data_IF_646766192667
#
_entry.id   IF_646766192667
#
_cell.length_a   1.000
_cell.length_b   1.000
_cell.length_c   1.000
_cell.angle_alpha   90.00
_cell.angle_beta   90.00
_cell.angle_gamma   90.00
#
_symmetry.space_group_name_H-M   'P 1'
#
loop_
_entity.id
_entity.type
_entity.pdbx_description
1 polymer ?
#
# COMPACT_ATOMS: atom_id res chain seq x y z
N UNK A 1 -10.17 -4.32 -33.42
CA UNK A 1 -9.48 -4.93 -32.56
C UNK A 1 -10.51 -4.50 -31.14
N UNK A 2 -10.82 -5.33 -30.38
CA UNK A 2 -11.30 -4.44 -28.58
C UNK A 2 -10.03 -4.16 -27.99
N UNK A 3 -10.15 -3.12 -27.40
CA UNK A 3 -9.59 -2.72 -26.66
C UNK A 3 -8.70 -2.97 -25.30
N UNK A 4 -7.85 -3.48 -25.22
CA UNK A 4 -7.30 -4.41 -23.88
C UNK A 4 -6.47 -3.36 -23.01
N UNK A 5 -6.96 -3.70 -21.76
CA UNK A 5 -6.27 -2.60 -20.23
C UNK A 5 -5.32 -3.89 -19.74
N UNK A 6 -4.44 -3.19 -19.66
CA UNK A 6 -3.36 -4.31 -18.74
C UNK A 6 -3.12 -3.61 -17.38
N UNK A 7 -3.50 -4.32 -16.31
CA UNK A 7 -3.49 -4.15 -14.90
C UNK A 7 -2.61 -5.01 -14.57
N UNK A 8 -1.45 -3.77 -13.48
CA UNK A 8 -0.59 -4.64 -12.51
C UNK A 8 -1.65 -4.77 -11.31
N UNK A 9 -1.65 -5.96 -10.49
CA UNK A 9 -3.11 -5.89 -9.44
C UNK A 9 -1.53 -6.42 -8.03
N UNK A 10 -2.24 -6.46 -6.82
CA UNK A 10 -1.98 -7.06 -5.41
C UNK A 10 -3.11 -8.34 -5.19
N UNK A 11 -2.52 -9.56 -5.25
CA UNK A 11 -3.65 -10.68 -4.92
C UNK A 11 -3.17 -11.06 -3.80
N UNK A 12 -3.66 -11.71 -3.00
CA UNK A 12 -3.43 -12.25 -1.28
C UNK A 12 -1.82 -12.59 -0.75
N UNK A 13 -1.44 -13.07 -1.77
CA UNK A 13 0.39 -14.03 -1.91
C UNK A 13 1.53 -12.75 -2.68
N UNK A 14 0.87 -11.92 -3.35
CA UNK A 14 1.64 -10.57 -3.98
C UNK A 14 1.23 -10.58 -5.16
N UNK A 15 2.08 -10.09 -6.26
CA UNK A 15 1.32 -9.28 -7.58
C UNK A 15 1.05 -10.42 -8.78
N UNK A 16 -0.19 -9.64 -9.09
CA UNK A 16 -0.52 -10.71 -10.94
C UNK A 16 -0.76 -9.69 -11.54
N UNK A 17 -0.50 -10.06 -12.98
CA UNK A 17 -0.68 -9.00 -14.12
C UNK A 17 -2.38 -9.51 -14.83
N UNK A 18 -2.97 -9.17 -14.94
CA UNK A 18 -4.66 -9.19 -15.57
C UNK A 18 -4.48 -8.40 -16.69
N UNK A 19 -4.88 -8.98 -18.49
CA UNK A 19 -5.40 -8.43 -19.05
C UNK A 19 -7.20 -8.15 -18.72
N UNK A 20 -7.79 -7.12 -19.37
CA UNK A 20 -8.76 -7.20 -19.49
C UNK A 20 -9.24 -6.95 -20.89
N UNK A 21 -10.19 -7.32 -21.62
CA UNK A 21 -10.93 -6.92 -22.50
C UNK A 21 -12.26 -6.09 -22.50
N UNK A 22 -12.30 -5.26 -23.75
CA UNK A 22 -13.63 -3.93 -23.68
C UNK A 22 -12.84 -2.78 -22.31
N UNK A 23 -14.00 -1.77 -22.87
CA UNK A 23 -13.95 -0.52 -22.13
C UNK A 23 -13.98 -0.89 -20.80
N UNK A 24 -13.22 -1.01 -19.70
CA UNK A 24 -13.72 -0.83 -18.52
C UNK A 24 -13.44 0.77 -17.92
N UNK A 25 -14.15 1.57 -17.62
CA UNK A 25 -13.76 2.92 -17.24
C UNK A 25 -13.96 2.91 -15.81
N UNK A 26 -14.29 1.48 -14.83
CA UNK A 26 -14.32 1.77 -13.51
C UNK A 26 -13.33 0.96 -13.01
N UNK A 27 -12.37 0.41 -13.69
CA UNK A 27 -11.07 0.23 -13.33
C UNK A 27 -10.08 1.06 -13.63
N UNK A 28 -9.22 1.72 -12.13
CA UNK A 28 -8.16 2.55 -12.11
C UNK A 28 -7.45 1.95 -11.33
N UNK A 29 -6.35 2.61 -10.68
CA UNK A 29 -5.39 2.56 -9.72
C UNK A 29 -5.92 2.38 -8.22
N UNK A 30 -5.98 2.29 -7.57
CA UNK A 30 -7.02 1.74 -6.01
C UNK A 30 -8.32 1.60 -6.40
N UNK A 31 -8.48 0.57 -7.12
CA UNK A 31 -9.72 0.05 -6.97
C UNK A 31 -9.44 -1.71 -6.54
N UNK A 32 -10.22 -1.43 -5.53
CA UNK A 32 -9.98 -3.21 -4.77
C UNK A 32 -11.79 -4.60 -5.60
N UNK A 33 -11.17 -5.15 -5.93
CA UNK A 33 -11.97 -6.09 -6.78
C UNK A 33 -11.79 -7.39 -6.69
N UNK A 34 -12.51 -8.33 -6.77
CA UNK A 34 -12.70 -9.89 -7.37
C UNK A 34 -12.61 -9.98 -8.58
N UNK A 35 -11.99 -10.95 -8.84
CA UNK A 35 -11.68 -11.34 -10.42
C UNK A 35 -11.79 -12.45 -10.54
N UNK A 36 -12.71 -12.47 -11.94
CA UNK A 36 -12.47 -14.21 -12.07
C UNK A 36 -12.04 -14.52 -13.51
N UNK A 37 -10.96 -15.28 -14.01
CA UNK A 37 -10.77 -15.49 -15.15
C UNK A 37 -10.14 -16.66 -15.67
N UNK A 38 -9.27 -17.00 -16.79
CA UNK A 38 -8.47 -17.98 -16.97
C UNK A 38 -7.05 -17.47 -17.39
N UNK A 39 -6.03 -18.73 -17.06
CA UNK A 39 -4.89 -18.02 -17.72
C UNK A 39 -4.72 -19.26 -18.57
N UNK A 40 -4.45 -18.52 -19.79
CA UNK A 40 -4.76 -19.22 -21.40
C UNK A 40 -3.57 -19.72 -21.71
N UNK A 41 -2.36 -20.05 -20.90
CA UNK A 41 -1.08 -21.01 -21.23
C UNK A 41 -0.16 -21.24 -20.07
N UNK A 42 0.32 -21.63 -19.25
CA UNK A 42 0.62 -22.12 -18.29
C UNK A 42 2.00 -21.78 -18.15
N UNK A 43 2.63 -21.14 -19.54
CA UNK A 43 3.92 -20.47 -19.74
C UNK A 43 3.32 -19.21 -19.60
N UNK A 44 2.31 -18.53 -19.37
CA UNK A 44 2.13 -17.07 -18.98
C UNK A 44 1.69 -16.46 -18.03
N UNK A 45 2.51 -15.44 -17.31
CA UNK A 45 2.01 -15.41 -15.70
C UNK A 45 1.45 -14.14 -15.49
N UNK A 46 0.26 -14.42 -16.79
CA UNK A 46 -0.82 -13.27 -17.08
C UNK A 46 -2.25 -13.88 -16.63
N UNK A 47 -3.08 -13.39 -15.88
CA UNK A 47 -4.72 -13.73 -16.14
C UNK A 47 -5.39 -13.03 -17.07
N UNK A 48 -6.64 -13.80 -17.63
CA UNK A 48 -7.46 -13.62 -18.83
C UNK A 48 -8.70 -13.40 -17.89
N UNK A 49 -9.19 -11.86 -17.74
CA UNK A 49 -10.51 -11.49 -16.64
C UNK A 49 -11.68 -11.79 -17.36
N UNK A 50 -12.30 -12.80 -17.27
CA UNK A 50 -13.66 -12.86 -17.76
C UNK A 50 -14.94 -12.06 -17.10
N UNK A 51 -14.77 -11.84 -15.47
CA UNK A 51 -15.76 -11.11 -14.75
C UNK A 51 -14.62 -10.33 -13.77
N UNK A 52 -15.65 -8.99 -13.57
CA UNK A 52 -15.36 -8.20 -12.46
C UNK A 52 -15.56 -8.01 -11.24
N UNK A 53 -15.69 -7.69 -10.32
CA UNK A 53 -17.01 -7.38 -9.02
C UNK A 53 -15.73 -6.02 -8.52
N UNK A 54 -16.68 -5.14 -8.49
CA UNK A 54 -15.82 -3.54 -7.48
C UNK A 54 -16.17 -3.99 -6.20
N UNK A 55 -15.63 -4.20 -5.31
CA UNK A 55 -15.78 -3.90 -3.73
C UNK A 55 -15.51 -2.87 -2.95
N UNK A 56 -14.29 -1.95 -3.10
CA UNK A 56 -14.28 -0.55 -2.96
C UNK A 56 -13.46 0.21 -4.13
N UNK A 57 -13.96 1.47 -4.14
CA UNK A 57 -12.94 2.81 -4.41
C UNK A 57 -11.83 3.27 -3.73
N UNK A 58 -12.09 3.71 -2.70
CA UNK A 58 -11.25 4.02 -0.84
C UNK A 58 -11.74 5.29 -1.80
N UNK A 59 -13.22 5.82 -1.32
CA UNK A 59 -14.13 7.34 -2.22
C UNK A 59 -12.88 8.47 -0.64
N UNK A 60 -13.01 7.96 0.14
CA UNK A 60 -12.52 8.53 1.74
C UNK A 60 -10.92 8.94 1.32
N UNK A 61 -10.50 8.09 0.57
CA UNK A 61 -8.86 8.55 0.59
C UNK A 61 -9.24 9.32 -1.07
N UNK A 62 -9.56 8.91 -1.67
CA UNK A 62 -9.67 10.01 -3.31
C UNK A 62 -9.65 11.44 -2.95
N UNK A 63 -10.75 11.59 -2.11
CA UNK A 63 -11.20 12.95 -1.85
C UNK A 63 -10.56 13.88 -1.10
N UNK A 64 -9.01 13.24 -0.92
CA UNK A 64 -7.81 14.42 -0.51
C UNK A 64 -7.04 13.80 -0.81
N UNK A 65 -5.96 15.04 -2.09
CA UNK A 65 -5.19 15.06 -2.74
C UNK A 65 -4.25 14.32 -1.79
N UNK A 66 -3.86 14.70 -0.10
CA UNK A 66 -2.57 14.18 0.19
C UNK A 66 -2.42 12.81 0.89
N UNK A 67 -4.01 12.58 1.21
CA UNK A 67 -4.45 10.64 1.26
C UNK A 67 -4.08 9.94 0.11
N UNK A 68 -4.70 10.45 -1.05
CA UNK A 68 -4.28 9.94 -2.04
C UNK A 68 -2.48 9.67 -2.64
N UNK A 69 -2.20 10.55 -2.46
CA UNK A 69 -0.61 10.47 -2.52
C UNK A 69 0.30 9.39 -1.46
N UNK A 70 -0.29 9.65 -0.25
CA UNK A 70 -0.11 8.42 0.54
C UNK A 70 -0.30 7.20 0.11
N UNK A 71 -1.82 6.72 -0.17
CA UNK A 71 -2.39 5.59 -0.31
C UNK A 71 -1.59 4.85 -1.75
N UNK A 72 -0.40 5.56 -2.87
CA UNK A 72 -0.42 5.69 -3.86
C UNK A 72 1.33 5.11 -3.68
N UNK A 73 1.99 5.95 -2.42
CA UNK A 73 2.62 5.33 -1.60
C UNK A 73 2.71 3.93 -0.81
N UNK A 74 1.49 3.59 -0.40
CA UNK A 74 1.37 1.99 0.41
C UNK A 74 1.11 1.57 -0.53
N UNK A 75 0.98 1.15 -1.85
CA UNK A 75 0.48 0.98 -3.21
C UNK A 75 1.81 0.37 -4.02
N UNK A 76 2.66 1.39 -3.64
CA UNK A 76 4.04 0.91 -4.77
C UNK A 76 5.35 0.26 -3.73
N UNK A 77 4.87 0.48 -2.25
CA UNK A 77 5.67 -0.28 -1.62
C UNK A 77 5.25 -2.08 -1.38
N UNK A 78 4.01 -2.01 -1.57
CA UNK A 78 3.28 -2.99 -1.32
C UNK A 78 3.59 -3.88 -2.51
N UNK A 79 3.22 -3.43 -3.86
CA UNK A 79 3.59 -3.63 -5.26
C UNK A 79 5.19 -4.35 -5.47
N UNK A 80 6.58 -3.25 -5.07
CA UNK A 80 7.79 -3.68 -5.29
C UNK A 80 8.02 -4.77 -4.09
N UNK A 81 7.64 -4.77 -2.86
CA UNK A 81 7.65 -5.76 -2.24
C UNK A 81 7.29 -6.95 -2.75
N UNK A 82 6.31 -7.44 -3.57
CA UNK A 82 5.19 -8.50 -3.67
C UNK A 82 4.96 -8.98 -2.71
N UNK A 83 4.24 -7.62 -1.78
CA UNK A 83 3.63 -8.11 -0.14
C UNK A 83 2.15 -8.44 -0.74
N UNK A 84 1.59 -9.10 0.38
CA UNK A 84 0.57 -9.76 0.27
C UNK A 84 -0.70 -8.62 0.28
N UNK A 85 -2.24 -8.98 -0.58
CA UNK A 85 -3.04 -7.61 -0.56
C UNK A 85 -3.53 -7.49 0.84
N UNK A 86 -3.50 -8.37 1.22
CA UNK A 86 -3.64 -7.80 3.22
C UNK A 86 -2.84 -7.00 4.29
N UNK A 87 -1.67 -6.57 4.01
CA UNK A 87 -0.79 -5.54 4.07
C UNK A 87 -1.19 -4.24 3.24
N UNK A 88 -1.50 -4.05 2.09
CA UNK A 88 -2.46 -3.11 1.62
C UNK A 88 -3.65 -2.65 1.95
N UNK A 89 -4.72 -3.13 2.10
CA UNK A 89 -5.60 -3.29 2.66
C UNK A 89 -5.61 -2.69 4.11
N UNK A 90 -4.43 -3.52 5.10
CA UNK A 90 -4.45 -2.88 6.31
C UNK A 90 -4.07 -1.41 6.35
N UNK A 91 -2.87 -0.72 5.58
CA UNK A 91 -2.72 0.32 5.65
C UNK A 91 -3.64 1.26 4.72
N UNK A 92 -4.19 0.98 3.78
CA UNK A 92 -5.08 1.93 3.58
C UNK A 92 -6.52 1.84 4.30
N UNK A 93 -7.39 0.92 5.02
CA UNK A 93 -8.15 0.90 6.03
C UNK A 93 -7.76 1.37 7.85
N UNK A 94 -6.42 1.98 7.36
CA UNK A 94 -5.79 2.54 8.56
C UNK A 94 -6.20 4.38 7.79
N UNK A 95 -5.23 4.49 6.88
CA UNK A 95 -5.64 5.60 6.54
C UNK A 95 -7.04 6.05 5.98
N UNK A 96 -8.01 5.58 6.05
CA UNK A 96 -9.44 5.39 5.68
C UNK A 96 -9.66 6.70 7.37
N UNK A 97 -9.10 6.59 8.18
CA UNK A 97 -9.95 6.55 9.83
C UNK A 97 -8.79 7.05 10.47
N UNK A 98 -7.44 7.72 10.01
CA UNK A 98 -6.43 7.98 11.18
C UNK A 98 -5.73 9.48 10.23
N UNK A 99 -4.91 10.12 11.11
CA UNK A 99 -4.21 11.14 10.34
C UNK A 99 -2.78 10.61 9.47
N UNK A 100 -2.44 11.36 8.61
CA UNK A 100 -1.65 10.71 7.72
C UNK A 100 -0.64 10.26 8.16
N UNK A 101 0.28 11.21 9.06
CA UNK A 101 1.15 11.30 9.31
C UNK A 101 1.85 9.62 10.26
N UNK A 102 0.44 9.57 11.11
CA UNK A 102 0.14 8.32 11.95
C UNK A 102 -0.10 7.17 10.97
N UNK A 103 -1.14 7.44 10.07
CA UNK A 103 -1.59 5.88 9.69
C UNK A 103 0.08 5.63 8.10
N UNK A 104 1.22 6.77 7.93
CA UNK A 104 2.36 6.35 7.08
C UNK A 104 3.25 5.27 8.36
N UNK A 105 3.15 6.20 9.41
CA UNK A 105 4.07 5.34 10.41
C UNK A 105 3.75 4.00 11.02
N UNK A 106 2.17 3.64 10.58
CA UNK A 106 1.41 2.45 11.59
C UNK A 106 1.92 1.56 9.91
N UNK A 107 1.76 2.39 8.91
CA UNK A 107 1.65 1.64 7.29
C UNK A 107 3.46 1.07 7.05
N UNK A 108 4.70 1.34 7.69
CA UNK A 108 5.60 1.66 7.55
C UNK A 108 6.14 0.40 8.50
N UNK A 109 5.76 0.58 9.89
CA UNK A 109 5.82 -0.51 10.81
C UNK A 109 5.74 -1.72 10.94
N UNK A 110 4.28 -1.88 10.47
CA UNK A 110 3.62 -3.29 10.37
C UNK A 110 4.39 -3.91 8.81
N UNK A 111 4.54 -3.43 7.92
CA UNK A 111 4.89 -3.62 6.55
C UNK A 111 6.93 -4.04 7.08
N UNK A 112 7.55 -3.35 7.51
CA UNK A 112 8.61 -3.99 8.69
C UNK A 112 8.24 -4.77 9.13
N UNK A 113 7.53 -5.24 10.00
CA UNK A 113 7.46 -6.43 10.69
C UNK A 113 6.92 -7.75 10.27
N UNK A 114 5.97 -7.25 9.16
CA UNK A 114 5.05 -8.69 7.97
C UNK A 114 6.20 -9.39 7.64
N UNK A 115 7.67 -8.40 7.05
CA UNK A 115 8.10 -8.90 6.12
C UNK A 115 9.48 -9.05 6.76
N UNK A 116 9.87 -9.67 7.96
CA UNK A 116 10.47 -9.99 8.74
C UNK A 116 11.87 -9.03 8.88
N UNK A 117 11.86 -7.69 8.54
CA UNK A 117 12.85 -7.09 8.41
C UNK A 117 12.95 -5.56 9.74
N UNK A 118 12.14 -5.90 10.05
CA UNK A 118 12.31 -4.74 11.22
C UNK A 118 12.82 -4.99 12.83
N UNK A 119 14.18 -3.97 12.84
CA UNK A 119 14.72 -3.99 13.89
C UNK A 119 15.18 -3.26 14.84
N UNK A 120 14.53 -3.79 15.74
CA UNK A 120 14.15 -2.96 17.30
C UNK A 120 15.36 -2.33 17.55
N UNK A 121 16.62 -2.93 17.51
CA UNK A 121 18.13 -1.77 17.76
C UNK A 121 17.72 -0.19 17.62
N UNK A 122 17.18 -0.74 16.43
CA UNK A 122 17.24 1.19 15.74
C UNK A 122 16.40 2.08 16.63
N UNK A 123 15.44 1.62 17.26
CA UNK A 123 14.78 2.39 17.54
C UNK A 123 14.86 2.94 19.19
N UNK A 124 14.51 4.11 19.80
CA UNK A 124 14.54 4.10 21.22
C UNK A 124 13.72 3.23 21.84
N UNK A 125 13.58 3.56 23.09
CA UNK A 125 12.28 2.86 24.15
C UNK A 125 11.34 4.05 24.02
N UNK A 126 11.27 5.00 23.61
CA UNK A 126 10.35 6.38 23.50
C UNK A 126 9.26 5.81 21.86
N UNK A 127 10.10 5.29 20.74
CA UNK A 127 10.10 5.29 19.73
C UNK A 127 9.34 3.56 19.47
N UNK A 128 9.64 2.84 20.44
CA UNK A 128 9.08 1.31 20.58
C UNK A 128 7.71 1.62 21.20
N UNK A 129 7.26 2.31 22.31
CA UNK A 129 6.46 2.85 22.88
C UNK A 129 5.53 3.03 22.11
N UNK A 130 5.58 4.18 21.62
CA UNK A 130 4.59 4.67 20.53
C UNK A 130 4.51 4.09 19.19
N UNK A 131 5.47 3.21 18.87
CA UNK A 131 5.19 2.24 17.33
C UNK A 131 3.93 1.36 18.07
N UNK A 132 4.03 0.45 19.24
CA UNK A 132 3.27 -0.13 19.26
C UNK A 132 1.76 0.13 19.80
N UNK A 133 1.67 1.26 20.31
CA UNK A 133 0.51 2.35 21.02
C UNK A 133 0.01 2.62 19.41
N UNK A 134 0.78 3.25 18.54
CA UNK A 134 0.31 3.28 16.97
C UNK A 134 -0.32 1.90 16.29
N UNK A 135 0.12 0.95 16.33
CA UNK A 135 -0.45 -0.27 16.21
C UNK A 135 -1.66 -0.51 16.76
N UNK A 136 -2.17 -0.36 18.39
CA UNK A 136 -3.10 -0.92 18.69
C UNK A 136 -4.17 0.74 18.63
N UNK A 137 -3.77 1.72 18.43
CA UNK A 137 -4.74 2.61 19.00
C UNK A 137 -4.55 4.15 17.70
N UNK A 138 -5.36 4.74 17.28
CA UNK A 138 -5.44 5.87 16.00
C UNK A 138 -5.29 6.90 17.11
N UNK A 139 -5.76 7.30 18.49
CA UNK A 139 -5.67 8.64 19.46
C UNK A 139 -4.49 8.95 20.39
N UNK A 140 -2.89 8.80 19.86
CA UNK A 140 -1.95 9.03 20.57
C UNK A 140 -1.60 10.31 20.32
N UNK A 141 -1.02 10.94 21.80
CA UNK A 141 -0.54 12.04 21.84
C UNK A 141 1.02 12.28 21.23
N UNK A 142 1.38 12.88 20.44
CA UNK A 142 2.38 12.63 20.02
C UNK A 142 3.44 14.04 19.54
N UNK A 143 4.21 14.64 19.55
CA UNK A 143 5.10 15.77 18.93
C UNK A 143 5.04 16.02 17.53
N UNK A 144 4.61 16.86 16.42
CA UNK A 144 4.49 16.73 15.20
C UNK A 144 5.94 16.21 14.43
N UNK A 145 6.99 16.72 15.38
CA UNK A 145 8.70 17.06 15.70
C UNK A 145 8.53 15.52 15.55
N UNK A 146 8.28 14.80 16.84
CA UNK A 146 8.92 13.16 16.74
C UNK A 146 8.15 12.34 15.76
N UNK A 147 6.56 12.82 15.58
CA UNK A 147 5.73 11.74 14.37
C UNK A 147 6.73 11.60 12.92
N UNK A 148 7.11 12.82 12.73
CA UNK A 148 7.88 13.29 11.66
C UNK A 148 9.45 12.36 11.50
N UNK A 149 10.44 12.25 12.68
CA UNK A 149 11.71 11.74 13.03
C UNK A 149 11.51 9.86 13.04
N UNK A 150 9.98 10.04 13.58
CA UNK A 150 10.03 8.67 13.33
C UNK A 150 9.38 7.61 11.90
N UNK A 151 8.61 8.55 11.42
CA UNK A 151 8.08 8.49 9.86
C UNK A 151 9.35 8.27 9.21
N UNK A 152 10.45 9.18 9.25
CA UNK A 152 11.50 9.13 8.27
C UNK A 152 12.80 7.71 8.43
N UNK A 153 13.19 7.40 9.59
CA UNK A 153 13.43 6.63 10.35
C UNK A 153 12.74 5.30 9.51
N UNK A 154 11.60 5.17 9.57
CA UNK A 154 11.24 3.88 9.17
C UNK A 154 11.28 4.21 7.53
N UNK A 155 11.02 5.25 7.02
CA UNK A 155 10.45 5.09 5.81
C UNK A 155 12.19 4.92 4.97
N UNK A 156 12.83 4.89 5.65
CA UNK A 156 14.67 5.26 5.25
C UNK A 156 14.57 3.49 5.22
N UNK A 157 13.97 2.61 6.48
CA UNK A 157 14.45 0.87 6.32
C UNK A 157 13.57 0.63 5.36
N UNK A 158 12.25 0.94 4.99
CA UNK A 158 11.61 0.53 3.66
C UNK A 158 12.20 0.66 2.03
N UNK A 159 12.89 1.75 2.25
CA UNK A 159 13.26 1.93 1.08
C UNK A 159 14.67 1.35 0.55
N UNK A 160 15.39 0.99 1.92
CA UNK A 160 16.50 0.26 1.81
C UNK A 160 16.13 -1.64 1.50
N UNK A 161 15.05 -2.17 1.71
CA UNK A 161 14.39 -3.22 1.64
C UNK A 161 14.09 -3.66 0.24
N UNK A 162 13.36 -2.14 -0.27
CA UNK A 162 12.95 -2.26 -1.63
C UNK A 162 14.07 -1.80 -2.65
N UNK A 163 15.21 -1.48 -1.86
CA UNK A 163 16.26 -1.23 -2.90
C UNK A 163 16.77 -0.22 -3.89
N UNK A 164 15.05 0.65 -4.56
CA UNK A 164 14.71 1.72 -5.39
C UNK A 164 14.29 2.67 -4.93
N UNK A 165 14.39 3.74 -5.80
CA UNK A 165 13.76 4.77 -5.36
C UNK A 165 12.30 5.03 -5.73
N UNK A 166 11.34 5.65 -4.64
CA UNK A 166 9.87 5.37 -4.77
C UNK A 166 9.66 6.77 -4.68
N UNK A 167 8.69 6.37 -6.29
CA UNK A 167 8.43 7.99 -6.74
C UNK A 167 7.35 8.44 -6.49
N UNK A 168 6.33 7.85 -5.95
CA UNK A 168 5.16 8.29 -5.10
C UNK A 168 5.69 8.97 -3.91
N UNK A 169 7.01 9.17 -3.76
CA UNK A 169 7.58 10.18 -2.51
C UNK A 169 7.21 11.83 -2.96
N UNK A 170 7.68 11.81 -4.56
CA UNK A 170 7.29 13.33 -5.48
C UNK A 170 6.08 13.45 -5.14
N UNK A 171 4.90 12.73 -4.96
CA UNK A 171 3.67 13.24 -4.82
C UNK A 171 3.34 14.28 -3.07
N UNK A 172 4.35 13.97 -2.24
CA UNK A 172 3.77 14.27 -1.31
C UNK A 172 5.14 15.10 -0.60
N UNK A 173 6.54 15.90 -1.79
CA UNK A 173 7.31 16.71 -1.59
C UNK A 173 7.09 18.14 -1.90
N UNK A 174 5.45 18.37 -2.21
CA UNK A 174 4.94 19.50 -2.46
C UNK A 174 4.19 20.48 -1.53
#
# INVERSE_FOLDING_TARGET
>A
MGNKTYVKAIKDDGNVDLIIYGRHNEVDTLTYMEVEGKIKNQFKNYLIVDSINIIDRFNSIRGSFLRLSLAMLILEVTYRSNSGLSLLLEGLNRLKITDNEKASIFFFYIFLKKNGIFDEKKFNFEERNLLLQIEKNNQIRATAAFLRVLKNKLLKEVQAYIGKPLNSLKLLMR
#
